data_IF_796322054676
#
_entry.id   IF_796322054676
#
_cell.length_a   1.000
_cell.length_b   1.000
_cell.length_c   1.000
_cell.angle_alpha   90.00
_cell.angle_beta   90.00
_cell.angle_gamma   90.00
#
_symmetry.space_group_name_H-M   'P 1'
#
loop_
_entity.id
_entity.type
_entity.pdbx_description
1 polymer ?
#
# COMPACT_ATOMS: atom_id res chain seq x y z
N UNK A 1 -22.23 16.68 -4.23
CA UNK A 1 -23.43 18.05 -4.38
C UNK A 1 -23.85 17.92 -2.96
N UNK A 2 -24.03 19.46 -2.26
CA UNK A 2 -24.24 19.29 -1.07
C UNK A 2 -25.94 19.72 -1.33
N UNK A 3 -26.98 19.77 0.19
CA UNK A 3 -28.12 20.26 0.21
C UNK A 3 -28.70 21.42 -0.87
N UNK A 4 -27.94 22.50 -0.82
CA UNK A 4 -28.47 23.67 -1.14
C UNK A 4 -28.86 23.21 -3.03
N UNK A 5 -27.50 22.91 -3.36
CA UNK A 5 -27.51 22.59 -4.72
C UNK A 5 -28.41 21.33 -5.29
N UNK A 6 -28.99 20.37 -4.38
CA UNK A 6 -29.60 19.14 -4.57
C UNK A 6 -30.95 19.86 -4.87
N UNK A 7 -31.09 20.55 -3.38
CA UNK A 7 -32.74 21.36 -3.78
C UNK A 7 -32.72 22.25 -4.81
N UNK A 8 -32.13 22.88 -5.33
CA UNK A 8 -32.27 24.20 -6.70
C UNK A 8 -32.31 23.10 -8.02
N UNK A 9 -31.83 21.89 -8.00
CA UNK A 9 -32.16 21.04 -9.19
C UNK A 9 -32.80 20.25 -9.24
N UNK A 10 -33.84 19.62 -8.04
CA UNK A 10 -34.94 19.11 -8.43
C UNK A 10 -35.85 20.00 -8.35
N UNK A 11 -35.71 21.59 -7.76
CA UNK A 11 -36.76 22.84 -7.81
C UNK A 11 -36.89 22.80 -9.76
N UNK A 12 -35.99 22.75 -10.02
CA UNK A 12 -35.72 22.81 -11.57
C UNK A 12 -36.42 22.03 -12.39
N UNK A 13 -35.80 21.02 -12.27
CA UNK A 13 -36.34 19.20 -12.73
C UNK A 13 -37.74 19.58 -12.84
N UNK A 14 -39.04 19.76 -11.86
CA UNK A 14 -39.89 19.81 -11.74
C UNK A 14 -40.64 21.30 -12.15
N UNK A 15 -40.08 22.15 -12.21
CA UNK A 15 -40.41 23.24 -13.15
C UNK A 15 -40.79 24.26 -12.16
N UNK A 16 -40.46 24.18 -11.17
CA UNK A 16 -40.85 25.36 -9.85
C UNK A 16 -40.16 26.37 -9.55
N UNK A 17 -40.81 27.58 -8.92
CA UNK A 17 -40.45 28.44 -8.25
C UNK A 17 -40.12 28.67 -7.19
N UNK A 18 -39.06 29.11 -6.67
CA UNK A 18 -38.78 29.18 -5.00
C UNK A 18 -40.03 29.55 -4.45
N UNK A 19 -40.64 30.46 -4.94
CA UNK A 19 -41.91 30.61 -4.12
C UNK A 19 -43.05 29.58 -4.22
N UNK A 20 -43.28 29.20 -5.60
CA UNK A 20 -44.30 28.06 -5.39
C UNK A 20 -43.60 26.48 -4.33
N UNK A 21 -42.25 26.14 -4.46
CA UNK A 21 -42.20 25.10 -3.24
C UNK A 21 -42.48 25.67 -1.89
N UNK A 22 -41.81 26.91 -1.48
CA UNK A 22 -41.73 27.42 -0.16
C UNK A 22 -43.32 27.33 0.17
N UNK A 23 -44.64 27.49 -0.77
CA UNK A 23 -46.23 27.43 -0.50
C UNK A 23 -46.57 26.25 -0.27
N UNK A 24 -45.70 25.25 -1.38
CA UNK A 24 -45.98 23.79 -0.87
C UNK A 24 -45.30 23.17 0.33
N UNK A 25 -44.34 23.60 0.65
CA UNK A 25 -43.55 23.67 1.85
C UNK A 25 -44.56 23.75 3.50
N UNK A 26 -45.44 24.90 2.95
CA UNK A 26 -45.79 25.77 4.13
C UNK A 26 -44.72 26.49 5.39
N UNK A 27 -43.51 26.94 4.30
CA UNK A 27 -42.57 27.91 4.60
C UNK A 27 -42.52 28.79 4.19
N UNK A 28 -42.03 29.59 4.99
CA UNK A 28 -41.84 31.39 4.22
C UNK A 28 -40.78 31.62 3.10
N UNK A 29 -41.16 32.43 2.02
CA UNK A 29 -40.37 32.36 0.90
C UNK A 29 -38.74 32.53 1.20
N UNK A 30 -38.93 33.34 2.61
CA UNK A 30 -37.34 34.04 2.97
C UNK A 30 -36.20 32.81 3.22
N UNK A 31 -36.94 31.75 3.93
CA UNK A 31 -36.57 30.57 4.97
C UNK A 31 -36.17 29.40 3.54
N UNK A 32 -36.87 29.52 2.76
CA UNK A 32 -36.58 28.86 1.61
C UNK A 32 -35.57 28.83 0.56
N UNK A 33 -35.13 29.83 0.29
CA UNK A 33 -34.55 31.08 -0.45
C UNK A 33 -32.98 30.93 0.38
N UNK A 34 -32.71 31.08 1.68
CA UNK A 34 -31.99 30.83 2.39
C UNK A 34 -31.48 29.03 2.73
N UNK A 35 -32.72 28.60 2.30
CA UNK A 35 -32.28 26.98 2.31
C UNK A 35 -31.50 26.36 0.86
N UNK A 36 -31.67 27.35 0.05
CA UNK A 36 -31.17 26.88 -1.36
C UNK A 36 -29.89 27.83 -2.02
N UNK A 37 -29.75 28.71 -0.94
CA UNK A 37 -28.49 29.85 -0.74
C UNK A 37 -27.32 29.07 -0.09
N UNK A 38 -27.77 28.00 1.13
CA UNK A 38 -27.31 27.23 1.56
C UNK A 38 -26.48 28.33 2.94
N UNK A 39 -27.18 28.98 3.11
CA UNK A 39 -27.42 30.65 4.62
C UNK A 39 -27.77 29.75 5.43
N UNK A 40 -29.01 28.87 5.75
CA UNK A 40 -29.35 28.24 6.49
C UNK A 40 -29.82 26.39 6.30
N UNK A 41 -29.57 25.98 7.39
CA UNK A 41 -30.21 24.60 7.08
C UNK A 41 -31.57 24.04 7.54
N UNK A 42 -32.71 23.06 7.15
CA UNK A 42 -33.54 23.30 7.23
C UNK A 42 -33.53 22.14 8.44
N UNK A 43 -34.64 22.04 9.32
CA UNK A 43 -34.97 21.39 10.34
C UNK A 43 -35.39 19.92 9.66
N UNK A 44 -35.12 19.02 10.71
CA UNK A 44 -35.27 17.73 10.25
C UNK A 44 -36.86 17.22 9.81
N UNK A 45 -37.72 17.61 10.05
CA UNK A 45 -39.46 17.78 10.04
C UNK A 45 -39.54 18.35 8.77
N UNK A 46 -38.77 19.77 8.34
CA UNK A 46 -38.52 20.51 7.10
C UNK A 46 -37.79 19.32 5.65
N UNK A 47 -36.57 18.45 6.36
CA UNK A 47 -36.15 17.78 5.71
C UNK A 47 -36.76 16.84 4.42
N UNK A 48 -37.61 15.78 5.84
CA UNK A 48 -38.70 15.10 5.64
C UNK A 48 -39.76 15.34 5.02
N UNK A 49 -40.40 16.38 4.67
CA UNK A 49 -41.77 17.06 3.95
C UNK A 49 -40.69 17.46 2.55
N UNK A 50 -39.37 18.15 2.71
CA UNK A 50 -38.78 18.25 1.56
C UNK A 50 -38.67 17.22 0.51
N UNK A 51 -38.32 15.70 1.14
CA UNK A 51 -37.83 14.39 0.31
C UNK A 51 -39.33 14.09 -0.22
N UNK A 52 -40.39 14.12 0.24
CA UNK A 52 -42.26 13.93 0.24
C UNK A 52 -42.68 15.07 -1.38
N UNK A 53 -42.18 16.03 -0.93
CA UNK A 53 -42.40 17.01 -1.84
C UNK A 53 -41.56 16.50 -2.88
N UNK A 54 -40.35 16.55 -3.49
CA UNK A 54 -39.66 16.02 -4.17
C UNK A 54 -39.64 14.94 -4.47
N UNK A 55 -40.24 13.42 -4.01
CA UNK A 55 -40.85 11.99 -3.99
C UNK A 55 -38.93 11.43 -4.04
N UNK A 56 -38.16 11.98 -3.21
CA UNK A 56 -36.69 11.48 -3.42
C UNK A 56 -36.70 11.01 -1.76
N UNK A 57 -35.85 9.83 -1.58
CA UNK A 57 -35.19 9.48 -0.14
C UNK A 57 -34.39 10.86 0.37
N UNK A 58 -34.78 11.17 1.98
CA UNK A 58 -33.61 11.71 2.88
C UNK A 58 -32.35 12.12 2.20
N UNK A 59 -31.98 10.13 1.90
CA UNK A 59 -30.38 10.41 1.69
C UNK A 59 -29.84 11.35 0.71
N UNK A 60 -30.66 11.00 -0.37
CA UNK A 60 -30.36 11.93 -1.25
C UNK A 60 -30.34 13.29 -1.38
N UNK A 61 -31.51 13.78 -0.44
CA UNK A 61 -31.73 15.48 -0.01
C UNK A 61 -30.09 15.91 0.93
N UNK A 62 -29.79 14.69 1.31
CA UNK A 62 -28.64 15.02 2.44
C UNK A 62 -27.17 14.50 2.38
N UNK A 63 -27.20 14.19 1.02
CA UNK A 63 -26.00 13.54 0.40
C UNK A 63 -24.95 12.45 0.32
N UNK A 64 -26.11 11.63 1.21
CA UNK A 64 -25.71 10.43 1.76
C UNK A 64 -25.53 9.21 0.23
N UNK A 65 -26.46 9.18 -0.85
CA UNK A 65 -26.66 8.71 -1.85
C UNK A 65 -27.08 9.68 -3.24
N UNK A 66 -26.43 9.39 -4.53
CA UNK A 66 -26.55 9.82 -5.35
C UNK A 66 -28.32 9.34 -6.06
N UNK A 67 -28.41 8.51 -5.80
CA UNK A 67 -30.05 7.81 -6.11
C UNK A 67 -31.24 8.71 -5.33
N UNK A 68 -31.85 8.93 -6.52
CA UNK A 68 -33.02 9.89 -5.79
C UNK A 68 -33.82 9.72 -5.22
N UNK A 69 -34.52 8.11 -5.87
CA UNK A 69 -35.14 7.51 -4.57
C UNK A 69 -34.74 6.01 -4.63
N UNK A 70 -34.80 5.09 -2.93
CA UNK A 70 -34.59 3.86 -3.18
C UNK A 70 -35.63 3.07 -3.93
N UNK A 71 -36.49 3.86 -4.43
CA UNK A 71 -37.94 2.98 -4.96
C UNK A 71 -37.70 2.95 -6.42
N UNK A 72 -36.78 3.49 -7.18
CA UNK A 72 -36.66 2.96 -8.47
C UNK A 72 -35.53 1.69 -8.55
N UNK A 73 -34.82 1.40 -7.73
CA UNK A 73 -34.36 0.16 -7.71
C UNK A 73 -35.40 -1.03 -7.31
N UNK A 74 -36.01 -0.66 -6.04
CA UNK A 74 -36.66 -1.63 -6.01
C UNK A 74 -38.49 -1.66 -6.83
N UNK A 75 -38.80 -0.70 -7.83
CA UNK A 75 -39.80 -0.34 -8.59
C UNK A 75 -39.53 -1.55 -9.49
N UNK A 76 -38.06 -1.75 -9.82
CA UNK A 76 -37.40 -2.24 -11.46
C UNK A 76 -37.58 -3.50 -10.68
N UNK A 77 -37.12 -3.82 -9.51
CA UNK A 77 -37.05 -5.06 -8.75
C UNK A 77 -38.46 -5.56 -8.91
N UNK A 78 -39.10 -5.37 -8.42
CA UNK A 78 -40.86 -5.77 -8.28
C UNK A 78 -41.18 -6.00 -9.68
N UNK A 79 -40.68 -5.12 -10.73
CA UNK A 79 -41.73 -5.57 -12.65
C UNK A 79 -40.66 -6.75 -12.62
N UNK A 80 -39.30 -6.82 -12.21
CA UNK A 80 -38.54 -8.20 -12.74
C UNK A 80 -39.01 -9.04 -12.07
N UNK A 81 -39.14 -10.65 -13.45
CA UNK A 81 -39.53 -11.68 -13.00
C UNK A 81 -37.87 -12.44 -12.04
N UNK A 82 -38.27 -13.10 -11.01
CA UNK A 82 -37.60 -13.85 -10.07
C UNK A 82 -36.34 -14.51 -10.18
N UNK A 83 -36.15 -14.98 -11.38
CA UNK A 83 -34.61 -15.65 -12.01
C UNK A 83 -34.08 -14.42 -12.23
N UNK A 84 -34.56 -13.39 -12.70
CA UNK A 84 -33.73 -11.92 -13.32
C UNK A 84 -33.26 -11.12 -12.18
N UNK A 85 -34.16 -11.32 -10.86
CA UNK A 85 -34.06 -10.31 -10.00
C UNK A 85 -32.75 -11.09 -8.88
N UNK A 86 -32.82 -12.43 -9.14
CA UNK A 86 -31.14 -13.37 -8.86
C UNK A 86 -30.08 -12.68 -9.17
N UNK A 87 -30.45 -12.75 -10.76
CA UNK A 87 -29.08 -12.55 -11.49
C UNK A 87 -28.53 -11.02 -11.23
N UNK A 88 -29.41 -10.09 -11.21
CA UNK A 88 -29.50 -8.46 -10.65
C UNK A 88 -28.78 -8.76 -9.31
N UNK A 89 -29.15 -9.06 -8.31
CA UNK A 89 -28.18 -9.17 -6.95
C UNK A 89 -26.84 -9.82 -6.86
N UNK A 90 -26.74 -10.88 -7.66
CA UNK A 90 -25.33 -11.84 -7.89
C UNK A 90 -24.60 -10.58 -8.48
N UNK A 91 -25.02 -9.64 -9.56
CA UNK A 91 -24.22 -8.55 -9.80
C UNK A 91 -23.84 -7.73 -9.19
N UNK A 92 -24.61 -7.63 -8.62
CA UNK A 92 -24.75 -6.15 -7.38
C UNK A 92 -23.51 -6.98 -6.12
N UNK A 93 -23.77 -7.85 -5.68
CA UNK A 93 -22.89 -8.64 -4.82
C UNK A 93 -21.33 -8.34 -5.38
N UNK A 94 -21.22 -9.24 -7.19
CA UNK A 94 -20.05 -9.37 -7.38
C UNK A 94 -19.25 -7.79 -7.53
N UNK A 95 -19.86 -6.72 -7.93
CA UNK A 95 -19.49 -5.42 -8.11
C UNK A 95 -19.01 -4.70 -6.74
N UNK A 96 -19.65 -5.31 -5.80
CA UNK A 96 -19.22 -4.68 -4.73
C UNK A 96 -17.79 -5.26 -3.54
N UNK A 97 -17.40 -6.95 -3.65
CA UNK A 97 -16.92 -7.04 -3.94
C UNK A 97 -15.32 -6.87 -4.67
N UNK A 98 -15.59 -6.48 -5.93
CA UNK A 98 -14.53 -5.97 -7.13
C UNK A 98 -13.88 -4.83 -6.46
N UNK A 99 -15.30 -3.59 -6.08
CA UNK A 99 -14.50 -2.78 -5.59
C UNK A 99 -14.16 -2.57 -4.09
N UNK A 100 -14.62 -3.37 -3.65
CA UNK A 100 -13.60 -3.70 -1.95
C UNK A 100 -12.12 -4.27 -2.04
N UNK A 101 -12.12 -4.89 -2.96
CA UNK A 101 -10.38 -5.42 -3.50
C UNK A 101 -9.86 -4.40 -3.63
N UNK A 102 -10.37 -3.32 -5.07
CA UNK A 102 -9.88 -2.38 -5.66
C UNK A 102 -9.38 -1.09 -4.67
N UNK A 103 -10.42 -1.03 -3.22
CA UNK A 103 -10.38 -0.32 -2.62
C UNK A 103 -9.06 -0.59 -1.22
N UNK A 104 -8.89 -2.19 -0.56
CA UNK A 104 -7.90 -2.69 -0.25
C UNK A 104 -6.11 -2.45 -1.07
N UNK A 105 -6.21 -2.46 -2.36
CA UNK A 105 -4.81 -2.15 -3.26
C UNK A 105 -4.96 -1.15 -3.05
N UNK A 106 -5.68 -0.26 -3.29
CA UNK A 106 -5.18 2.05 -3.01
C UNK A 106 -4.92 1.82 -1.60
N UNK A 107 -5.73 1.26 -0.81
CA UNK A 107 -4.75 1.19 0.54
C UNK A 107 -3.66 0.76 1.19
N UNK A 108 -3.18 -0.12 0.05
CA UNK A 108 -1.91 -1.07 -0.13
C UNK A 108 -0.97 0.19 -0.35
N UNK A 109 -1.06 0.38 -1.65
CA UNK A 109 -0.34 1.73 -2.44
C UNK A 109 0.15 3.62 -1.32
N UNK A 110 -1.49 3.42 -1.13
CA UNK A 110 -0.89 4.55 0.42
C UNK A 110 -0.20 4.33 1.61
N UNK A 111 -0.12 2.79 1.80
CA UNK A 111 0.29 2.50 3.44
C UNK A 111 1.68 2.32 2.52
N UNK A 112 2.65 1.78 0.98
CA UNK A 112 3.91 1.53 1.19
C UNK A 112 5.09 2.51 1.29
N UNK A 113 6.20 2.15 1.92
CA UNK A 113 7.29 2.52 2.48
C UNK A 113 8.40 2.76 1.69
N UNK A 114 8.99 3.64 1.00
CA UNK A 114 9.92 3.81 -0.01
C UNK A 114 11.18 3.31 0.90
N UNK A 115 12.11 2.38 0.81
CA UNK A 115 13.37 2.19 0.92
C UNK A 115 14.50 2.69 -0.30
N UNK A 116 15.68 2.94 0.38
CA UNK A 116 16.76 3.63 -0.27
C UNK A 116 17.51 2.07 -0.58
N UNK A 117 17.89 2.05 -1.62
CA UNK A 117 18.48 0.76 -2.22
C UNK A 117 20.28 1.13 -2.19
N UNK A 118 21.36 0.92 -1.96
CA UNK A 118 22.51 0.89 -1.79
C UNK A 118 23.21 -0.41 -2.81
N UNK A 119 24.05 0.14 -3.36
CA UNK A 119 24.61 -1.08 -4.38
C UNK A 119 25.87 -1.87 -3.61
N UNK A 120 26.37 -2.84 -4.16
CA UNK A 120 27.23 -3.48 -3.40
C UNK A 120 28.37 -2.83 -3.17
N UNK A 121 28.99 -2.69 -4.22
CA UNK A 121 30.19 -1.76 -4.13
C UNK A 121 30.38 -0.39 -2.87
N UNK A 122 29.10 0.04 -2.51
CA UNK A 122 29.39 0.68 -1.28
C UNK A 122 29.17 0.39 -0.08
N UNK A 123 29.33 -0.89 -0.15
CA UNK A 123 29.60 -1.87 1.40
C UNK A 123 30.80 -1.86 1.73
N UNK A 124 31.75 -1.97 0.61
CA UNK A 124 33.19 -2.10 0.70
C UNK A 124 33.63 -1.00 0.43
N UNK A 125 33.30 -0.06 0.31
CA UNK A 125 33.65 1.42 0.08
C UNK A 125 33.70 2.12 1.47
N UNK A 126 33.33 1.80 2.37
CA UNK A 126 33.35 2.10 3.84
C UNK A 126 32.22 3.41 3.98
N UNK A 127 32.33 4.25 5.37
CA UNK A 127 31.42 5.42 5.51
C UNK A 127 32.95 6.61 4.60
N UNK A 128 32.34 7.22 3.83
CA UNK A 128 33.31 7.85 3.31
C UNK A 128 32.82 8.47 1.33
N UNK A 129 32.36 9.66 1.28
CA UNK A 129 33.26 10.16 0.02
C UNK A 129 32.92 8.96 -1.54
N UNK A 130 31.59 9.03 -1.71
CA UNK A 130 30.65 8.71 -3.37
C UNK A 130 31.31 10.42 -3.62
N UNK A 131 32.74 10.41 -4.68
CA UNK A 131 32.95 10.79 -5.33
C UNK A 131 32.08 10.92 -6.63
N UNK A 132 30.77 11.34 -6.91
CA UNK A 132 30.26 11.69 -7.88
C UNK A 132 28.59 11.72 -8.16
N UNK A 133 28.17 12.75 -8.09
CA UNK A 133 26.61 13.27 -8.06
C UNK A 133 26.19 12.71 -9.19
N UNK A 134 24.94 11.75 -9.58
CA UNK A 134 24.50 10.48 -10.28
C UNK A 134 24.58 9.59 -10.42
N UNK A 135 25.42 8.37 -9.04
CA UNK A 135 24.72 7.14 -9.09
C UNK A 135 22.87 7.43 -8.87
N UNK A 136 21.95 6.96 -9.64
CA UNK A 136 20.53 7.07 -8.94
C UNK A 136 20.36 5.63 -8.38
N UNK A 137 19.97 6.71 -6.87
CA UNK A 137 19.51 5.83 -5.66
C UNK A 137 18.24 5.23 -6.14
N UNK A 138 18.31 3.62 -6.28
CA UNK A 138 17.34 3.19 -6.42
C UNK A 138 16.14 3.07 -5.34
N UNK A 139 14.92 3.70 -5.43
CA UNK A 139 13.98 3.07 -4.52
C UNK A 139 12.92 2.34 -4.79
N UNK A 140 12.66 1.35 -3.64
CA UNK A 140 11.57 0.21 -3.57
C UNK A 140 10.47 0.62 -2.74
N UNK A 141 9.73 -0.20 -2.90
CA UNK A 141 8.67 -0.03 -1.68
C UNK A 141 8.50 -1.52 -0.78
N UNK A 142 7.53 -1.02 0.39
CA UNK A 142 7.40 -2.39 0.94
C UNK A 142 5.84 -2.22 1.84
N UNK A 143 5.52 -2.89 2.67
CA UNK A 143 4.68 -2.71 2.86
C UNK A 143 4.61 -2.36 4.52
N UNK A 144 5.86 -2.85 5.38
CA UNK A 144 6.05 -2.95 6.47
C UNK A 144 7.13 -1.82 6.96
N UNK A 145 7.24 -1.51 8.12
CA UNK A 145 8.60 -0.23 8.60
C UNK A 145 9.20 -1.09 9.10
N UNK A 146 10.21 -1.46 8.80
CA UNK A 146 11.51 -2.26 10.03
C UNK A 146 12.67 -1.39 9.90
N UNK A 147 12.98 -0.90 10.91
CA UNK A 147 14.16 -0.10 11.17
C UNK A 147 15.59 -0.41 10.95
N UNK A 148 16.09 -0.07 10.32
CA UNK A 148 17.40 -0.82 9.55
C UNK A 148 18.30 0.16 9.04
N UNK A 149 19.69 -0.11 8.98
CA UNK A 149 20.98 1.66 8.63
C UNK A 149 21.31 1.04 6.84
N UNK A 150 21.13 0.40 6.09
CA UNK A 150 21.60 -0.56 5.16
C UNK A 150 20.36 -1.37 3.90
N UNK A 151 19.86 -0.97 3.14
CA UNK A 151 19.20 -1.76 2.40
C UNK A 151 19.83 -2.31 1.14
N UNK A 152 20.28 -3.38 0.84
CA UNK A 152 21.01 -4.46 -0.53
C UNK A 152 19.51 -5.01 -1.16
N UNK A 153 20.30 -5.37 -2.36
CA UNK A 153 19.82 -6.23 -3.40
C UNK A 153 20.41 -7.22 -3.41
N UNK A 154 19.64 -8.39 -3.02
CA UNK A 154 20.11 -10.00 -2.97
C UNK A 154 20.67 -10.44 -4.65
N UNK A 155 21.70 -10.38 -4.88
CA UNK A 155 22.18 -10.90 -6.10
C UNK A 155 22.60 -12.23 -6.39
N UNK A 156 22.87 -12.96 -5.53
CA UNK A 156 23.02 -14.40 -5.52
C UNK A 156 21.89 -15.57 -5.36
N UNK A 157 21.91 -16.75 -5.51
CA UNK A 157 21.18 -17.47 -4.98
C UNK A 157 21.67 -18.65 -3.81
N UNK A 158 22.85 -18.39 -3.52
CA UNK A 158 23.72 -18.71 -2.11
C UNK A 158 22.55 -18.90 -0.86
N UNK A 159 21.72 -17.97 -0.92
CA UNK A 159 21.25 -17.80 0.49
C UNK A 159 19.66 -18.22 0.49
N UNK A 160 19.34 -19.06 -0.34
CA UNK A 160 18.24 -19.78 -0.89
C UNK A 160 17.78 -20.82 -0.10
N UNK A 161 16.76 -21.46 0.22
CA UNK A 161 15.44 -21.03 0.25
C UNK A 161 15.06 -19.60 0.64
N UNK A 162 15.62 -19.76 2.26
CA UNK A 162 15.52 -18.08 2.79
C UNK A 162 15.52 -16.37 2.32
N UNK A 163 16.73 -16.74 1.38
CA UNK A 163 16.80 -15.18 1.11
C UNK A 163 16.85 -15.49 -0.48
N UNK A 164 16.35 -14.71 -1.45
CA UNK A 164 16.16 -15.05 -2.57
C UNK A 164 16.78 -14.43 -3.63
N UNK A 165 17.18 -14.15 -4.62
CA UNK A 165 17.08 -13.35 -5.51
C UNK A 165 16.26 -12.29 -5.94
N UNK A 166 16.85 -11.23 -5.89
CA UNK A 166 16.42 -9.64 -6.59
C UNK A 166 15.12 -9.43 -4.42
N UNK A 167 15.34 -10.40 -3.83
CA UNK A 167 15.15 -9.55 -2.88
C UNK A 167 15.95 -8.49 -1.97
N UNK A 168 15.27 -7.73 -0.95
CA UNK A 168 16.05 -6.61 -0.52
C UNK A 168 16.27 -7.12 0.99
N UNK A 169 17.68 -7.47 1.83
CA UNK A 169 18.21 -7.60 2.82
C UNK A 169 18.39 -6.07 3.36
N UNK A 170 17.57 -5.75 4.26
CA UNK A 170 17.99 -4.69 5.74
C UNK A 170 18.81 -4.96 6.80
N UNK A 171 20.16 -4.37 6.83
CA UNK A 171 20.82 -4.53 7.81
C UNK A 171 20.90 -3.45 8.70
N UNK A 172 20.75 -4.07 9.97
CA UNK A 172 21.46 -3.23 10.95
C UNK A 172 22.75 -3.24 11.37
N UNK A 173 23.52 -1.79 11.55
CA UNK A 173 25.29 -2.18 11.36
C UNK A 173 25.22 -2.87 12.75
N UNK A 174 26.34 -3.44 12.76
CA UNK A 174 27.03 -4.35 13.75
C UNK A 174 28.65 -4.70 13.44
N UNK A 175 29.59 -3.92 14.11
CA UNK A 175 30.72 -4.31 14.01
C UNK A 175 31.24 -5.92 14.59
N UNK A 176 30.56 -6.77 15.05
CA UNK A 176 31.15 -7.63 14.80
C UNK A 176 30.03 -8.74 15.14
N UNK A 177 30.07 -10.24 15.24
CA UNK A 177 29.26 -11.00 15.04
C UNK A 177 28.84 -11.33 16.29
N UNK A 178 27.79 -11.34 16.79
CA UNK A 178 26.84 -11.79 17.94
C UNK A 178 26.56 -13.03 18.29
N UNK A 179 25.90 -13.59 17.33
CA UNK A 179 25.10 -15.05 17.51
C UNK A 179 26.10 -16.11 16.17
N UNK A 180 26.60 -16.95 16.56
CA UNK A 180 27.29 -17.70 15.64
C UNK A 180 26.22 -18.45 14.51
N UNK A 181 26.23 -18.39 13.47
CA UNK A 181 24.91 -18.94 12.44
C UNK A 181 24.17 -17.65 11.87
N UNK A 182 23.73 -16.46 12.63
CA UNK A 182 22.99 -15.96 11.95
C UNK A 182 23.64 -15.05 10.75
N UNK A 183 22.82 -14.52 10.35
CA UNK A 183 22.78 -13.74 8.58
C UNK A 183 23.78 -12.32 8.52
N UNK A 184 25.19 -12.35 8.43
CA UNK A 184 25.49 -10.62 8.43
C UNK A 184 26.12 -10.44 6.92
N UNK A 185 26.11 -9.28 6.86
CA UNK A 185 26.57 -8.49 5.31
C UNK A 185 28.58 -8.72 6.11
N UNK A 186 29.33 -9.05 5.33
CA UNK A 186 30.73 -9.37 5.82
C UNK A 186 31.36 -8.51 4.04
N UNK A 187 31.92 -7.98 4.71
CA UNK A 187 32.70 -7.12 3.49
C UNK A 187 34.37 -7.88 3.83
N UNK A 188 35.05 -8.00 2.43
CA UNK A 188 36.55 -8.86 2.15
C UNK A 188 37.02 -7.47 1.42
N UNK A 189 37.44 -7.04 1.95
CA UNK A 189 38.42 -5.31 1.73
C UNK A 189 38.82 -5.68 0.83
N UNK A 190 39.91 -6.71 0.72
CA UNK A 190 41.48 -7.47 0.19
C UNK A 190 40.57 -7.77 -1.92
N UNK A 191 40.17 -8.35 -1.39
CA UNK A 191 38.71 -8.70 -2.96
C UNK A 191 37.90 -7.78 -3.24
N UNK A 192 37.72 -7.12 -2.84
CA UNK A 192 36.49 -5.64 -2.66
C UNK A 192 35.19 -6.29 -3.14
N UNK A 193 34.43 -7.48 -2.43
CA UNK A 193 33.55 -8.22 -2.31
C UNK A 193 32.79 -8.21 -1.04
N UNK A 194 31.84 -8.08 -0.94
CA UNK A 194 30.46 -7.97 -0.10
C UNK A 194 29.88 -9.24 0.22
N UNK A 195 29.91 -9.95 1.13
CA UNK A 195 28.80 -11.27 1.19
C UNK A 195 27.62 -11.08 2.13
N UNK A 196 26.35 -11.75 1.88
CA UNK A 196 25.29 -12.20 2.96
C UNK A 196 25.68 -13.43 2.93
N UNK A 197 25.95 -13.99 4.21
CA UNK A 197 26.50 -15.32 4.59
C UNK A 197 25.96 -15.47 6.02
N UNK A 198 25.51 -16.96 6.48
CA UNK A 198 25.78 -17.08 7.60
C UNK A 198 26.98 -17.17 8.17
N UNK A 199 27.05 -16.16 9.48
CA UNK A 199 28.63 -16.11 9.80
C UNK A 199 29.13 -16.97 11.14
N UNK A 200 29.78 -17.82 11.41
CA UNK A 200 30.59 -18.23 12.38
C UNK A 200 31.91 -17.82 12.18
N UNK A 201 32.56 -17.12 13.45
CA UNK A 201 33.30 -16.73 14.41
C UNK A 201 34.18 -17.82 14.92
N UNK A 202 35.97 -18.04 13.95
CA UNK A 202 36.49 -19.55 14.65
C UNK A 202 37.61 -18.47 15.01
N UNK A 203 38.64 -19.03 15.41
CA UNK A 203 40.28 -18.40 15.98
C UNK A 203 40.91 -17.90 14.56
N UNK A 204 40.94 -18.28 14.03
CA UNK A 204 42.07 -17.24 12.87
C UNK A 204 40.88 -16.89 11.83
N UNK A 205 39.92 -17.80 11.34
CA UNK A 205 39.26 -16.91 9.83
C UNK A 205 37.75 -16.83 10.73
N UNK A 206 37.29 -16.40 9.78
CA UNK A 206 35.45 -16.07 10.12
C UNK A 206 35.40 -17.20 8.42
N UNK A 207 34.05 -18.22 8.94
CA UNK A 207 33.43 -19.38 7.99
C UNK A 207 32.03 -18.29 7.69
N UNK A 208 32.17 -17.60 5.92
CA UNK A 208 31.01 -17.63 5.42
C UNK A 208 30.42 -19.02 5.13
N UNK A 209 29.11 -19.24 5.32
CA UNK A 209 28.19 -20.78 5.39
C UNK A 209 27.10 -19.68 4.41
N UNK A 210 26.87 -20.62 3.14
CA UNK A 210 25.61 -20.30 2.23
C UNK A 210 24.70 -21.33 2.55
N UNK A 211 23.28 -20.72 3.26
CA UNK A 211 21.81 -21.43 3.43
C UNK A 211 21.49 -22.68 1.86
N UNK A 212 22.16 -22.46 1.25
CA UNK A 212 21.71 -23.16 -0.05
C UNK A 212 22.82 -24.27 -0.44
N UNK A 213 22.19 -25.39 -0.37
CA UNK A 213 22.91 -26.56 -0.42
C UNK A 213 22.61 -27.23 -1.49
N UNK A 214 22.47 -26.60 -2.92
CA UNK A 214 22.57 -27.31 -3.75
C UNK A 214 24.15 -27.67 -4.54
N UNK A 215 23.75 -28.92 -5.02
CA UNK A 215 25.19 -29.76 -5.58
C UNK A 215 25.05 -30.18 -7.10
N UNK A 216 26.43 -30.03 -7.33
CA UNK A 216 26.92 -30.55 -9.26
C UNK A 216 26.43 -32.00 -9.36
N UNK A 217 26.37 -31.94 -10.77
CA UNK A 217 26.86 -33.45 -11.15
C UNK A 217 27.28 -34.21 -10.38
N UNK A 218 28.61 -33.54 -9.74
CA UNK A 218 29.38 -34.36 -9.70
C UNK A 218 29.59 -34.71 -7.79
N UNK A 219 28.68 -33.62 -7.18
CA UNK A 219 27.82 -34.10 -5.58
C UNK A 219 29.15 -33.46 -5.31
N UNK A 220 29.17 -31.93 -5.74
CA UNK A 220 30.34 -30.82 -5.06
C UNK A 220 28.81 -29.82 -4.85
N UNK A 221 29.20 -29.18 -3.56
CA UNK A 221 28.05 -27.92 -3.12
C UNK A 221 28.36 -26.93 -4.36
N UNK A 222 27.72 -26.33 -4.99
CA UNK A 222 27.61 -25.13 -5.44
C UNK A 222 28.10 -23.85 -4.81
N UNK A 223 27.93 -23.82 -3.68
CA UNK A 223 28.08 -22.72 -3.02
C UNK A 223 29.05 -23.15 -1.70
N UNK A 224 30.37 -23.25 -1.92
CA UNK A 224 31.00 -24.13 -0.69
C UNK A 224 31.36 -23.00 0.79
N UNK A 225 31.62 -23.41 1.46
CA UNK A 225 31.94 -22.10 2.57
C UNK A 225 33.01 -21.70 2.56
N UNK A 226 33.11 -20.29 2.58
CA UNK A 226 34.32 -19.22 2.38
C UNK A 226 34.60 -18.74 3.45
N UNK A 227 36.27 -19.25 3.56
CA UNK A 227 37.11 -18.90 4.63
C UNK A 227 37.47 -17.50 4.60
N UNK A 228 37.20 -16.43 5.35
CA UNK A 228 38.02 -15.31 5.38
C UNK A 228 38.89 -14.83 6.93
N UNK A 229 40.08 -14.39 6.54
CA UNK A 229 41.15 -14.45 7.52
C UNK A 229 40.51 -13.26 8.67
N UNK A 230 40.63 -13.05 9.60
CA UNK A 230 40.14 -12.74 11.09
C UNK A 230 41.55 -11.11 11.19
N UNK A 231 41.55 -10.81 10.40
CA UNK A 231 42.49 -9.00 9.92
C UNK A 231 42.29 -7.96 9.60
N UNK A 232 42.28 -6.69 9.39
CA UNK A 232 41.63 -5.86 9.23
C UNK A 232 41.33 -6.13 7.70
N UNK A 233 41.05 -7.08 6.39
CA UNK A 233 40.45 -6.91 5.69
C UNK A 233 39.25 -7.82 5.55
N UNK A 234 39.02 -8.57 6.77
CA UNK A 234 37.50 -8.67 6.96
C UNK A 234 36.61 -7.90 7.88
N UNK A 235 35.73 -7.40 7.37
CA UNK A 235 34.77 -6.41 8.22
C UNK A 235 33.30 -6.67 8.06
N UNK A 236 32.94 -6.54 9.04
CA UNK A 236 31.24 -6.74 9.60
C UNK A 236 31.07 -5.55 8.98
N UNK A 237 29.73 -5.75 8.40
CA UNK A 237 29.11 -4.48 7.93
C UNK A 237 27.65 -4.85 9.19
N UNK A 238 27.24 -5.32 9.15
CA UNK A 238 26.09 -5.55 10.03
C UNK A 238 24.98 -6.80 9.88
N UNK A 239 24.12 -7.52 10.73
CA UNK A 239 23.52 -8.54 10.57
C UNK A 239 22.28 -7.44 9.80
N UNK A 240 21.65 -9.40 8.96
CA UNK A 240 20.45 -9.09 8.34
C UNK A 240 19.83 -9.23 8.75
N UNK A 241 18.56 -8.34 9.37
CA UNK A 241 17.83 -8.27 10.31
C UNK A 241 16.01 -8.74 9.58
N UNK A 242 16.33 -8.88 8.22
CA UNK A 242 14.96 -8.92 7.75
C UNK A 242 15.11 -9.05 5.93
N UNK A 243 14.41 -9.81 5.55
CA UNK A 243 14.26 -9.46 3.79
C UNK A 243 13.24 -9.58 2.98
N UNK A 244 12.43 -8.68 1.95
CA UNK A 244 11.29 -8.54 1.37
C UNK A 244 11.67 -8.44 0.18
N UNK A 245 10.57 -8.95 -1.06
CA UNK A 245 10.24 -8.93 -2.07
C UNK A 245 9.30 -7.34 -2.67
N UNK A 246 10.47 -6.51 -3.05
CA UNK A 246 10.12 -5.22 -3.83
C UNK A 246 8.50 -5.19 -3.84
N UNK A 247 7.82 -4.30 -3.60
CA UNK A 247 6.41 -3.82 -4.47
C UNK A 247 6.60 -2.57 -5.57
N UNK A 248 6.49 -3.18 -6.52
CA UNK A 248 6.08 -1.74 -7.89
C UNK A 248 5.01 -1.07 -7.37
N UNK A 249 5.37 0.15 -7.58
CA UNK A 249 4.47 1.39 -7.27
C UNK A 249 4.04 1.47 -8.58
N UNK A 250 2.76 0.86 -9.17
CA UNK A 250 1.93 0.96 -10.12
C UNK A 250 1.61 2.63 -10.20
#
# INVERSE_FOLDING_TARGET
MNLSERLKELRTEKKLTQKKIALKLNVAYQVYQRWEKGERQPKKESIENLATVFNVSVGYLLGETNIKSGSEIDEIMEKLKVPRQQKTIQFAKKQLIEQTEEDKIVQLHNSLIPYEIEEEQSLSAGRGEAYTDEVGKEVVYWDKDIKHDRAIVIRENSMEPDYHYGQIALIRYQSCVDINGDIYAVDDVERGLAYIKSVYVEDDYIRLVSLNDDIDFEGNRLFPDILLPRDENTRIIGKVIEAFTPIEKV
#
